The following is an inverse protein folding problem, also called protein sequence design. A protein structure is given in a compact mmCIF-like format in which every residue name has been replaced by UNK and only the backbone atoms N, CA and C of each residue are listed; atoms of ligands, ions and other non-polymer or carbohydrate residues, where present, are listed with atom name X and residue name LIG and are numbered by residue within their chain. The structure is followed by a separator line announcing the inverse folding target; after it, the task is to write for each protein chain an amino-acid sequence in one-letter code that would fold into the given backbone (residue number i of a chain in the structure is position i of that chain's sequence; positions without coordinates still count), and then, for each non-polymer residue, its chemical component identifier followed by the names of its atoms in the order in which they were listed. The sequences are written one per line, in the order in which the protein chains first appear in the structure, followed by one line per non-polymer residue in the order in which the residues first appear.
data_IF_491004645019
#
_entry.id   IF_491004645019
#
_cell.length_a   1.000
_cell.length_b   1.000
_cell.length_c   1.000
_cell.angle_alpha   90.00
_cell.angle_beta   90.00
_cell.angle_gamma   90.00
#
_symmetry.space_group_name_H-M   'P 1'
#
loop_
_entity.id
_entity.type
_entity.pdbx_description
1 polymer ?
#
# COMPACT_ATOMS: atom_id res chain seq x y z
N UNK A 1 -19.10 3.73 27.34
CA UNK A 1 -18.20 3.69 26.56
C UNK A 1 -18.86 3.30 25.58
N UNK A 2 -19.15 4.68 24.63
CA UNK A 2 -19.72 4.54 23.06
C UNK A 2 -19.05 3.74 22.54
N UNK A 3 -19.37 2.83 21.99
CA UNK A 3 -18.82 1.68 20.50
C UNK A 3 -18.68 2.66 19.69
N UNK A 4 -17.86 3.11 19.28
CA UNK A 4 -16.94 4.16 18.36
C UNK A 4 -17.32 2.75 16.96
N UNK A 5 -18.12 2.49 16.53
CA UNK A 5 -18.17 1.70 15.71
C UNK A 5 -17.17 2.24 14.28
N UNK A 6 -16.40 1.14 14.13
CA UNK A 6 -15.94 1.33 12.42
C UNK A 6 -16.40 1.14 11.48
N UNK A 7 -16.42 2.88 10.53
CA UNK A 7 -17.23 2.38 9.42
C UNK A 7 -16.84 1.89 8.05
N UNK A 8 -17.39 0.94 7.40
CA UNK A 8 -16.60 1.51 6.05
C UNK A 8 -16.87 1.84 4.96
N UNK A 9 -16.60 2.42 4.04
CA UNK A 9 -17.77 3.46 3.04
C UNK A 9 -16.46 2.88 1.89
N UNK A 10 -17.14 2.99 0.59
CA UNK A 10 -15.84 2.76 -0.95
C UNK A 10 -16.49 4.13 -1.46
N UNK A 11 -15.87 4.96 -2.21
CA UNK A 11 -15.82 5.79 -3.43
C UNK A 11 -14.48 6.36 -4.04
N UNK A 12 -14.72 7.19 -4.53
CA UNK A 12 -13.96 7.79 -5.58
C UNK A 12 -13.21 9.46 -5.05
N UNK A 13 -11.83 9.40 -4.89
CA UNK A 13 -10.97 10.77 -4.67
C UNK A 13 -11.69 11.79 -5.67
N UNK A 14 -12.51 12.91 -4.91
CA UNK A 14 -13.52 14.02 -5.63
C UNK A 14 -12.44 15.21 -5.91
N UNK A 15 -11.37 15.23 -4.52
CA UNK A 15 -10.62 16.49 -4.58
C UNK A 15 -9.68 16.08 -3.49
N UNK A 16 -7.77 16.31 -3.95
CA UNK A 16 -7.34 15.99 -2.67
C UNK A 16 -7.28 17.32 -1.68
N UNK A 17 -7.17 17.66 -0.63
CA UNK A 17 -7.26 19.03 -0.16
C UNK A 17 -5.98 19.36 0.16
N UNK A 18 -4.97 18.23 1.09
CA UNK A 18 -3.54 18.35 1.50
C UNK A 18 -3.14 16.62 1.10
N UNK A 19 -1.98 16.92 0.87
CA UNK A 19 -0.95 15.68 0.71
C UNK A 19 0.31 15.89 1.40
N UNK A 20 0.78 14.75 2.15
CA UNK A 20 2.31 15.14 2.19
C UNK A 20 2.86 13.95 2.04
N UNK A 21 3.51 14.20 1.00
CA UNK A 21 4.14 12.83 0.19
C UNK A 21 5.54 11.71 1.08
N UNK A 22 6.02 12.93 1.92
CA UNK A 22 6.54 12.26 3.08
C UNK A 22 6.50 11.68 4.00
N UNK A 23 4.91 11.30 4.47
CA UNK A 23 4.25 10.41 5.25
C UNK A 23 3.13 9.81 5.20
N UNK A 24 2.71 10.14 3.60
CA UNK A 24 1.42 10.01 2.76
C UNK A 24 0.17 10.24 3.65
N UNK A 25 0.21 11.37 4.55
CA UNK A 25 -0.79 11.62 5.33
C UNK A 25 -1.71 12.47 4.38
N UNK A 26 -3.03 12.15 4.10
CA UNK A 26 -3.92 12.91 2.88
C UNK A 26 -5.29 13.02 3.73
N UNK A 27 -5.52 14.38 3.51
CA UNK A 27 -7.07 14.65 3.21
C UNK A 27 -7.77 15.16 2.03
N UNK A 28 -8.68 14.75 1.97
CA UNK A 28 -9.54 14.31 0.63
C UNK A 28 -10.87 14.43 0.77
N UNK A 29 -11.37 14.55 -0.38
CA UNK A 29 -12.38 14.44 -0.37
C UNK A 29 -13.10 13.51 -1.21
N UNK A 30 -13.59 12.02 -0.65
CA UNK A 30 -14.52 11.10 -0.95
C UNK A 30 -16.05 11.42 -1.39
N UNK A 31 -16.06 11.11 -3.04
CA UNK A 31 -17.61 10.60 -3.32
C UNK A 31 -17.67 9.74 -2.92
N UNK A 32 -19.06 9.03 -1.80
CA UNK A 32 -19.35 7.74 -1.53
C UNK A 32 -20.68 7.90 -2.36
N UNK A 33 -20.93 6.30 -2.78
CA UNK A 33 -21.58 5.89 -3.65
C UNK A 33 -23.49 6.09 -2.20
N UNK A 34 -24.33 6.46 -3.11
CA UNK A 34 -25.63 6.69 -2.52
C UNK A 34 -25.59 7.82 -1.29
N UNK A 35 -24.46 8.93 -1.45
CA UNK A 35 -24.16 10.18 -0.92
C UNK A 35 -24.60 11.38 -1.80
N UNK A 36 -25.01 12.22 -1.90
CA UNK A 36 -25.37 13.33 -2.25
C UNK A 36 -24.03 13.99 -2.06
N UNK A 37 -23.23 14.30 -1.36
CA UNK A 37 -22.14 15.28 -0.84
C UNK A 37 -21.13 14.27 -0.59
N UNK A 38 -19.98 14.96 -0.67
CA UNK A 38 -18.66 13.78 -0.35
C UNK A 38 -18.34 13.81 1.00
N UNK A 39 -17.58 13.49 1.64
CA UNK A 39 -17.03 13.08 2.84
C UNK A 39 -15.92 13.43 2.80
N UNK A 40 -15.52 14.41 4.03
CA UNK A 40 -14.32 14.35 4.32
C UNK A 40 -13.12 12.73 5.14
N UNK A 41 -12.21 12.96 4.15
CA UNK A 41 -11.61 11.46 4.73
C UNK A 41 -10.23 12.24 5.14
N UNK A 42 -9.39 11.74 6.03
CA UNK A 42 -8.27 11.72 7.30
C UNK A 42 -7.69 10.88 7.17
N UNK A 43 -6.21 10.85 6.80
CA UNK A 43 -5.04 9.35 7.14
C UNK A 43 -4.24 9.25 6.18
N UNK A 44 -3.58 7.79 6.13
CA UNK A 44 -2.92 7.51 5.06
C UNK A 44 -3.29 7.02 4.26
N UNK A 45 -3.34 7.70 3.13
CA UNK A 45 -3.71 7.16 1.61
C UNK A 45 -2.40 6.73 0.47
N UNK A 46 -2.37 5.49 0.16
CA UNK A 46 -1.27 5.55 -1.09
C UNK A 46 -1.86 6.08 -2.34
N UNK A 47 -1.24 6.99 -3.25
CA UNK A 47 -1.43 7.52 -4.18
C UNK A 47 -2.37 7.67 -4.65
N UNK A 48 -3.22 9.17 -3.79
CA UNK A 48 -4.19 9.38 -3.75
C UNK A 48 -4.30 10.29 -5.02
N UNK A 49 -4.90 9.93 -6.01
CA UNK A 49 -4.84 10.35 -7.39
C UNK A 49 -6.40 10.97 -7.22
N UNK A 50 -6.90 11.85 -7.94
CA UNK A 50 -8.17 12.51 -8.51
C UNK A 50 -8.86 10.82 -9.15
N UNK A 51 -10.09 10.94 -8.93
CA UNK A 51 -10.91 9.79 -9.81
C UNK A 51 -10.26 8.43 -9.29
N UNK A 52 -9.07 8.20 -8.32
CA UNK A 52 -9.07 6.66 -7.82
C UNK A 52 -10.25 6.44 -7.02
N UNK A 53 -10.28 5.15 -7.01
CA UNK A 53 -11.32 4.33 -6.29
C UNK A 53 -11.04 3.92 -4.75
N UNK A 54 -11.58 3.87 -3.37
CA UNK A 54 -10.98 3.35 -2.33
C UNK A 54 -11.54 2.59 -1.35
N UNK A 55 -11.75 1.62 -1.28
CA UNK A 55 -12.51 0.98 0.48
C UNK A 55 -11.85 1.98 1.48
N UNK A 56 -12.06 2.58 2.27
CA UNK A 56 -11.68 3.19 3.30
C UNK A 56 -12.36 2.26 4.60
N UNK A 57 -11.81 1.65 5.55
CA UNK A 57 -12.47 1.50 7.04
C UNK A 57 -11.83 2.80 7.83
N UNK A 58 -12.97 3.10 8.47
CA UNK A 58 -12.36 4.34 9.59
C UNK A 58 -13.62 4.36 10.91
N UNK A 59 -13.08 5.38 11.83
CA UNK A 59 -13.81 6.36 12.84
C UNK A 59 -14.41 7.61 12.57
N UNK A 60 -15.91 7.92 12.60
CA UNK A 60 -16.10 9.48 12.13
C UNK A 60 -15.36 10.04 13.49
N UNK A 61 -14.86 11.00 13.76
CA UNK A 61 -14.12 12.43 14.33
C UNK A 61 -15.01 13.33 14.07
N UNK A 62 -14.84 14.74 15.00
CA UNK A 62 -15.19 15.86 14.68
C UNK A 62 -13.96 16.65 15.11
N UNK A 63 -13.47 17.21 13.96
CA UNK A 63 -12.44 18.12 14.61
C UNK A 63 -13.11 19.64 14.29
N UNK A 64 -12.59 20.50 15.93
CA UNK A 64 -12.85 21.59 16.23
C UNK A 64 -13.03 22.62 14.85
N UNK A 65 -12.32 22.68 14.04
CA UNK A 65 -11.82 23.65 12.99
C UNK A 65 -12.53 23.55 11.75
N UNK A 66 -12.71 21.66 11.55
CA UNK A 66 -13.01 21.39 10.00
C UNK A 66 -14.16 20.86 10.12
N UNK A 67 -14.76 20.30 11.01
CA UNK A 67 -15.84 19.71 11.22
C UNK A 67 -15.94 18.11 10.92
N UNK A 68 -16.55 17.42 10.77
CA UNK A 68 -16.99 15.91 10.60
C UNK A 68 -15.94 15.86 9.62
N UNK A 69 -14.83 14.46 10.15
CA UNK A 69 -14.04 13.55 9.03
C UNK A 69 -14.14 12.06 9.42
N UNK A 70 -13.95 11.44 8.52
CA UNK A 70 -13.33 9.92 8.49
C UNK A 70 -12.12 9.27 8.90
N UNK A 71 -11.76 9.47 9.94
CA UNK A 71 -10.04 8.83 10.23
C UNK A 71 -10.32 7.69 9.68
N UNK A 72 -9.24 7.29 8.62
CA UNK A 72 -8.89 6.51 7.89
C UNK A 72 -7.85 5.40 9.41
N UNK A 73 -9.04 3.98 9.13
CA UNK A 73 -8.12 2.77 9.68
C UNK A 73 -6.97 2.46 8.79
N UNK A 74 -8.10 1.89 7.85
CA UNK A 74 -7.13 1.15 6.48
C UNK A 74 -8.04 1.55 5.36
N UNK A 75 -7.43 1.30 4.39
CA UNK A 75 -7.46 2.09 2.88
C UNK A 75 -7.16 1.01 1.92
N UNK A 76 -8.13 0.68 0.81
CA UNK A 76 -7.24 -0.23 -0.05
C UNK A 76 -8.28 0.47 -1.38
N UNK A 77 -7.48 0.29 -2.34
CA UNK A 77 -7.41 1.11 -3.35
C UNK A 77 -8.34 -0.08 -4.08
N UNK A 78 -9.71 0.43 -4.68
CA UNK A 78 -10.68 -0.39 -5.38
C UNK A 78 -10.23 -1.19 -6.34
N UNK A 79 -9.46 -2.48 -7.43
CA UNK A 79 -9.07 -2.39 -8.45
C UNK A 79 -10.77 -2.69 -9.54
N UNK A 80 -10.71 -2.25 -10.40
CA UNK A 80 -12.22 -2.48 -11.32
C UNK A 80 -11.79 -3.89 -11.22
N UNK A 81 -13.45 -4.38 -11.55
CA UNK A 81 -13.69 -6.11 -11.54
C UNK A 81 -14.23 -6.22 -12.53
N UNK A 82 -14.39 -5.57 -14.08
CA UNK A 82 -15.15 -5.98 -15.07
C UNK A 82 -13.96 -5.66 -16.22
N UNK A 83 -13.76 -6.37 -17.33
CA UNK A 83 -12.52 -6.69 -18.40
C UNK A 83 -12.56 -5.19 -18.64
N UNK A 84 -13.63 -4.51 -19.04
CA UNK A 84 -14.09 -3.01 -19.77
C UNK A 84 -12.55 -1.90 -18.90
N UNK A 85 -13.46 -1.90 -17.97
CA UNK A 85 -12.82 -1.24 -16.49
C UNK A 85 -11.14 -1.71 -16.46
N UNK A 86 -11.14 -3.02 -16.07
CA UNK A 86 -9.35 -3.09 -16.36
C UNK A 86 -9.00 -2.73 -17.15
N UNK A 87 -9.32 -3.15 -18.53
CA UNK A 87 -8.47 -2.21 -19.64
C UNK A 87 -8.34 -0.80 -19.72
N UNK A 88 -9.93 -0.12 -19.10
CA UNK A 88 -9.63 1.16 -19.19
C UNK A 88 -8.32 1.57 -18.21
N UNK A 89 -7.97 1.13 -16.79
CA UNK A 89 -7.16 1.33 -16.16
C UNK A 89 -5.53 1.30 -16.27
N UNK A 90 -5.39 0.13 -17.09
CA UNK A 90 -4.21 -0.29 -17.44
C UNK A 90 -3.93 0.66 -18.86
N UNK A 91 -4.62 1.30 -19.53
CA UNK A 91 -4.23 2.17 -20.58
C UNK A 91 -4.48 3.89 -19.80
N UNK A 92 -4.57 3.79 -18.46
CA UNK A 92 -5.31 4.76 -17.56
C UNK A 92 -3.62 5.67 -17.10
N UNK A 93 -2.56 4.85 -17.42
CA UNK A 93 -1.33 6.13 -17.41
C UNK A 93 -0.12 5.36 -16.70
N UNK A 94 -0.43 4.52 -15.80
CA UNK A 94 1.00 3.56 -15.21
C UNK A 94 2.00 3.21 -16.22
N UNK A 95 1.50 1.94 -17.30
CA UNK A 95 1.65 1.61 -18.12
C UNK A 95 2.80 1.91 -19.45
N UNK A 96 3.67 3.06 -19.11
CA UNK A 96 4.34 3.65 -20.25
C UNK A 96 4.87 3.28 -21.20
N UNK A 97 4.40 3.52 -22.24
CA UNK A 97 5.34 2.59 -23.22
C UNK A 97 4.72 1.75 -23.81
N UNK A 98 4.01 0.68 -23.33
CA UNK A 98 2.63 -0.48 -23.73
C UNK A 98 2.06 0.20 -24.65
N UNK A 99 1.68 -0.22 -26.06
CA UNK A 99 0.67 0.04 -26.67
C UNK A 99 -0.70 -0.44 -26.19
N UNK A 100 -1.67 0.41 -26.71
CA UNK A 100 -2.78 -0.35 -26.51
C UNK A 100 -3.53 -1.42 -26.87
N UNK A 101 -3.01 -1.78 -27.76
CA UNK A 101 -3.25 -3.32 -28.61
C UNK A 101 -2.46 -4.44 -27.63
N UNK A 102 -1.55 -4.22 -27.00
CA UNK A 102 -0.99 -5.26 -26.28
C UNK A 102 -1.62 -5.35 -25.24
N UNK A 103 -1.80 -4.38 -24.25
CA UNK A 103 -3.15 -4.02 -23.38
C UNK A 103 -4.46 -4.83 -23.78
N UNK A 104 -5.10 -4.46 -24.63
CA UNK A 104 -6.35 -5.28 -25.07
C UNK A 104 -5.76 -6.62 -24.89
N UNK A 105 -4.76 -7.00 -25.50
CA UNK A 105 -4.78 -8.74 -25.94
C UNK A 105 -4.33 -9.29 -24.59
N UNK A 106 -3.75 -8.64 -23.75
CA UNK A 106 -3.61 -9.12 -22.14
C UNK A 106 -4.95 -9.23 -21.44
N UNK A 107 -6.13 -8.26 -21.53
CA UNK A 107 -6.71 -8.25 -20.98
C UNK A 107 -7.73 -9.44 -21.56
N UNK A 108 -7.50 -9.72 -23.08
CA UNK A 108 -8.15 -10.36 -23.77
C UNK A 108 -8.23 -12.33 -23.03
N UNK A 109 -6.64 -12.30 -22.82
CA UNK A 109 -6.50 -13.53 -22.58
C UNK A 109 -6.62 -13.79 -20.74
N UNK A 110 -6.37 -12.99 -20.14
CA UNK A 110 -6.40 -13.65 -19.05
C UNK A 110 -8.01 -13.16 -18.01
N UNK A 111 -8.93 -12.10 -19.03
CA UNK A 111 -9.97 -11.47 -18.14
C UNK A 111 -10.04 -11.13 -17.17
N UNK A 112 -10.91 -11.12 -16.11
CA UNK A 112 -11.04 -10.91 -14.58
C UNK A 112 -9.61 -11.21 -13.77
N UNK A 113 -8.89 -12.19 -14.43
CA UNK A 113 -7.81 -12.72 -14.03
C UNK A 113 -6.11 -12.00 -13.73
N UNK A 114 -6.74 -10.42 -14.85
CA UNK A 114 -5.38 -9.67 -15.53
C UNK A 114 -4.44 -9.13 -14.42
N UNK A 115 -5.10 -8.63 -13.51
CA UNK A 115 -3.93 -7.83 -12.09
C UNK A 115 -3.31 -8.88 -11.38
N UNK A 116 -3.96 -10.42 -10.97
CA UNK A 116 -3.35 -11.60 -10.65
C UNK A 116 -1.99 -11.95 -11.22
N UNK A 117 -2.58 -12.46 -12.50
CA UNK A 117 -1.37 -12.76 -13.26
C UNK A 117 -0.19 -11.49 -13.59
N UNK A 118 -0.90 -10.44 -13.53
CA UNK A 118 0.35 -9.52 -13.35
C UNK A 118 1.27 -9.35 -11.86
N UNK A 119 0.39 -9.73 -11.00
CA UNK A 119 1.28 -9.24 -9.93
C UNK A 119 1.70 -10.82 -9.26
N UNK A 120 1.78 -12.05 -9.66
CA UNK A 120 1.80 -13.29 -8.72
C UNK A 120 2.09 -14.07 -10.03
N UNK A 121 1.59 -13.86 -11.22
CA UNK A 121 2.24 -15.25 -12.54
C UNK A 121 2.67 -14.00 -13.57
N UNK A 122 4.08 -12.98 -13.35
CA UNK A 122 4.13 -12.15 -14.50
C UNK A 122 4.56 -12.85 -15.49
N UNK A 123 5.25 -14.27 -15.54
CA UNK A 123 6.15 -15.18 -16.57
C UNK A 123 5.22 -15.32 -18.01
N UNK A 124 3.73 -15.64 -16.80
CA UNK A 124 2.32 -15.97 -18.05
C UNK A 124 1.76 -15.10 -18.98
N UNK A 125 2.60 -13.50 -19.04
CA UNK A 125 1.99 -12.61 -19.85
C UNK A 125 2.91 -12.94 -21.20
N UNK A 126 3.68 -13.73 -21.12
CA UNK A 126 4.56 -13.49 -22.43
C UNK A 126 3.54 -14.66 -23.14
N UNK A 127 2.76 -15.68 -22.87
CA UNK A 127 1.28 -16.36 -23.63
C UNK A 127 0.83 -15.80 -24.69
N UNK A 128 0.96 -14.44 -24.33
CA UNK A 128 0.58 -13.18 -25.26
C UNK A 128 0.77 -12.72 -26.25
N UNK A 129 0.35 -13.15 -27.57
CA UNK A 129 1.24 -12.34 -28.35
C UNK A 129 1.32 -10.93 -28.63
N UNK A 130 2.87 -10.65 -28.91
CA UNK A 130 3.32 -9.61 -28.87
C UNK A 130 3.93 -9.20 -27.51
N UNK A 131 3.79 -10.17 -26.35
CA UNK A 131 4.23 -9.43 -25.17
C UNK A 131 5.28 -10.56 -25.07
N UNK A 132 7.03 -10.15 -25.29
CA UNK A 132 8.17 -10.94 -24.71
C UNK A 132 8.39 -11.13 -23.69
N UNK A 133 9.56 -11.29 -22.88
CA UNK A 133 9.78 -11.39 -21.73
C UNK A 133 10.00 -9.62 -21.04
N UNK A 134 10.86 -9.04 -22.11
CA UNK A 134 11.12 -7.85 -21.60
C UNK A 134 9.96 -6.97 -21.28
N UNK A 135 9.01 -6.86 -22.06
CA UNK A 135 7.91 -6.39 -22.48
C UNK A 135 6.81 -6.58 -20.95
N UNK A 136 6.52 -8.39 -20.22
CA UNK A 136 6.50 -9.13 -19.38
C UNK A 136 7.17 -8.28 -18.04
N UNK A 137 7.94 -8.20 -18.15
CA UNK A 137 9.15 -7.69 -16.59
C UNK A 137 8.75 -5.80 -16.85
N UNK A 138 8.48 -5.69 -17.53
CA UNK A 138 8.29 -4.01 -17.09
C UNK A 138 6.84 -3.61 -17.59
N UNK A 139 5.94 -4.61 -17.27
CA UNK A 139 4.20 -4.65 -16.97
C UNK A 139 4.53 -4.76 -15.26
N UNK A 140 5.62 -6.04 -15.17
CA UNK A 140 5.00 -6.12 -13.90
C UNK A 140 5.88 -5.34 -12.84
N UNK A 141 6.69 -4.51 -13.17
CA UNK A 141 7.66 -3.79 -12.45
C UNK A 141 6.74 -2.42 -12.34
N UNK A 142 5.87 -2.04 -13.39
CA UNK A 142 5.79 -0.74 -13.94
C UNK A 142 4.17 -0.87 -12.64
N UNK A 143 3.45 -1.99 -12.03
CA UNK A 143 2.63 -2.14 -11.60
C UNK A 143 3.15 -2.69 -10.05
N UNK A 144 4.04 -3.16 -9.90
CA UNK A 144 4.84 -3.07 -8.74
C UNK A 144 4.91 -1.96 -8.01
N UNK A 145 5.25 -0.74 -8.84
CA UNK A 145 5.97 0.65 -8.78
C UNK A 145 4.43 1.13 -8.52
N UNK A 146 3.33 1.15 -8.89
CA UNK A 146 2.07 1.74 -8.60
C UNK A 146 1.40 1.26 -7.54
N UNK A 147 1.66 0.14 -7.10
CA UNK A 147 0.71 -0.65 -6.27
C UNK A 147 1.75 -1.48 -4.84
N UNK A 148 3.06 -1.09 -5.08
CA UNK A 148 4.36 -1.07 -3.84
C UNK A 148 4.17 -0.40 -2.35
N UNK A 149 3.42 0.58 -2.45
CA UNK A 149 3.34 1.03 -1.52
C UNK A 149 2.04 0.87 -0.40
N UNK A 150 0.94 0.40 -1.13
CA UNK A 150 -0.11 0.08 -0.92
C UNK A 150 -0.02 -1.58 -0.42
N UNK A 151 0.89 -2.32 -1.07
CA UNK A 151 1.21 -3.83 -0.45
C UNK A 151 2.02 -3.52 0.61
N UNK A 152 2.88 -2.41 0.62
CA UNK A 152 3.83 -2.06 1.94
C UNK A 152 2.90 -2.06 2.62
N UNK A 153 1.77 -1.03 3.34
CA UNK A 153 0.33 -0.59 4.25
C UNK A 153 -0.34 -1.72 4.54
N UNK A 154 -0.65 -3.04 3.82
CA UNK A 154 -1.18 -4.03 4.02
C UNK A 154 -0.55 -5.09 4.68
N UNK A 155 0.68 -4.88 4.71
CA UNK A 155 1.73 -5.96 5.56
C UNK A 155 1.59 -5.08 6.96
N UNK A 156 1.93 -3.75 7.03
CA UNK A 156 1.94 -3.56 8.29
C UNK A 156 0.65 -3.46 8.63
N UNK A 157 -0.58 -3.19 8.57
CA UNK A 157 -1.81 -3.13 8.69
C UNK A 157 -2.17 -4.95 9.65
N UNK A 158 -1.92 -6.04 8.77
CA UNK A 158 -1.95 -7.12 9.34
C UNK A 158 -0.99 -7.83 9.95
N UNK A 159 0.34 -7.20 10.39
CA UNK A 159 1.33 -7.34 11.44
C UNK A 159 1.12 -6.36 12.63
N UNK A 160 0.00 -5.44 12.54
CA UNK A 160 -0.88 -4.65 13.44
C UNK A 160 0.46 -3.64 13.95
N UNK A 161 1.45 -3.11 12.70
CA UNK A 161 1.94 -1.92 13.07
C UNK A 161 1.49 -0.74 12.04
N UNK A 162 1.50 0.89 12.76
CA UNK A 162 0.58 2.13 12.49
C UNK A 162 1.20 1.99 10.93
N UNK A 163 0.53 2.70 9.76
CA UNK A 163 0.25 3.17 8.73
C UNK A 163 1.50 4.18 8.65
N UNK A 164 2.18 5.09 9.65
CA UNK A 164 2.65 6.24 10.14
C UNK A 164 4.01 5.83 9.18
N UNK A 165 4.64 4.51 9.47
CA UNK A 165 5.89 4.31 9.11
C UNK A 165 6.11 3.65 7.61
N UNK A 166 4.74 3.58 7.01
CA UNK A 166 5.05 3.04 5.29
C UNK A 166 5.62 3.84 4.52
N UNK A 167 5.57 5.56 4.87
CA UNK A 167 6.28 6.03 4.02
C UNK A 167 7.67 6.22 4.24
N UNK A 168 8.37 6.22 5.36
CA UNK A 168 9.79 5.85 6.03
C UNK A 168 10.17 4.60 5.61
N UNK A 169 9.65 3.85 5.43
CA UNK A 169 9.60 2.04 4.99
C UNK A 169 10.46 2.10 3.21
N UNK A 170 9.42 2.70 2.84
CA UNK A 170 9.38 3.02 1.48
C UNK A 170 9.97 3.57 0.76
N UNK A 171 11.02 4.58 1.38
CA UNK A 171 12.05 5.88 1.40
C UNK A 171 13.29 5.18 1.10
N UNK A 172 13.15 3.50 1.80
CA UNK A 172 14.45 2.80 2.08
C UNK A 172 14.52 1.92 1.07
N UNK A 173 13.34 1.05 1.03
CA UNK A 173 13.19 -0.24 -0.01
C UNK A 173 12.44 -0.04 -1.23
N UNK A 174 11.41 0.69 -1.26
CA UNK A 174 10.96 1.72 -2.58
C UNK A 174 9.61 0.40 -2.95
N UNK A 175 9.27 0.01 -4.03
CA UNK A 175 8.57 -0.83 -4.00
C UNK A 175 8.27 -2.14 -3.93
N UNK A 176 9.82 -2.53 -3.65
CA UNK A 176 10.03 -3.85 -3.06
C UNK A 176 10.10 -4.30 -1.70
N UNK A 177 9.65 -3.19 -0.61
CA UNK A 177 9.14 -3.02 0.52
C UNK A 177 8.74 -4.28 1.42
N UNK A 178 6.96 -4.32 0.79
CA UNK A 178 6.76 -5.53 1.24
C UNK A 178 7.97 -6.82 1.14
N UNK A 179 7.78 -7.17 0.09
CA UNK A 179 9.06 -8.59 -0.72
C UNK A 179 10.50 -8.59 0.11
N UNK A 180 10.83 -7.66 1.10
CA UNK A 180 12.07 -7.66 1.57
C UNK A 180 11.64 -7.57 2.97
N UNK A 181 10.70 -7.27 3.58
CA UNK A 181 10.10 -7.35 4.98
C UNK A 181 9.49 -8.84 5.09
N UNK A 182 9.08 -9.63 4.29
CA UNK A 182 8.31 -10.38 4.16
C UNK A 182 9.44 -11.62 4.13
N UNK A 183 10.53 -11.72 3.60
CA UNK A 183 11.89 -12.38 3.49
C UNK A 183 12.61 -12.51 4.71
N UNK A 184 13.19 -11.22 4.75
CA UNK A 184 14.09 -10.94 6.37
C UNK A 184 13.82 -9.58 6.88
N UNK A 185 12.50 -10.00 7.67
CA UNK A 185 12.00 -9.06 8.69
C UNK A 185 13.10 -8.07 9.11
N UNK A 186 14.05 -8.48 9.99
CA UNK A 186 15.07 -8.20 10.75
C UNK A 186 16.08 -7.32 10.11
N UNK A 187 16.16 -7.27 8.67
CA UNK A 187 16.87 -6.24 8.15
C UNK A 187 16.13 -5.05 8.28
N UNK A 188 15.37 -4.86 8.40
CA UNK A 188 14.82 -3.09 9.13
C UNK A 188 15.35 -2.53 9.90
N UNK A 189 16.22 -3.74 11.24
CA UNK A 189 16.72 -3.33 12.19
C UNK A 189 17.60 -2.85 11.74
N UNK A 190 18.41 -2.86 10.93
CA UNK A 190 19.74 -2.51 10.81
C UNK A 190 19.62 -1.15 10.05
N UNK A 191 18.13 -1.25 8.83
CA UNK A 191 18.51 -0.15 7.75
C UNK A 191 17.78 1.04 8.17
N UNK A 192 17.27 0.88 9.36
CA UNK A 192 15.73 1.77 10.23
C UNK A 192 16.37 2.16 11.61
N UNK A 193 17.24 2.91 11.76
CA UNK A 193 17.50 3.24 13.64
C UNK A 193 16.14 3.92 13.96
N UNK A 194 16.58 3.16 15.58
CA UNK A 194 15.54 3.63 16.79
C UNK A 194 14.33 2.92 16.51
N UNK A 195 13.65 2.37 15.28
CA UNK A 195 12.53 2.32 15.56
C UNK A 195 12.20 0.88 14.49
N UNK A 196 13.36 0.48 13.60
CA UNK A 196 13.37 -0.71 12.67
C UNK A 196 13.11 -2.12 13.68
N UNK A 197 13.50 -1.89 14.57
CA UNK A 197 13.55 -3.31 15.07
C UNK A 197 12.09 -3.65 15.88
N UNK A 198 11.48 -2.57 16.52
CA UNK A 198 10.07 -2.50 16.54
C UNK A 198 9.26 -2.92 15.09
N UNK A 199 9.05 -2.37 14.22
CA UNK A 199 8.70 -2.62 12.78
C UNK A 199 9.04 -4.34 12.54
N UNK A 200 10.33 -4.40 12.70
CA UNK A 200 10.80 -5.71 12.30
C UNK A 200 10.10 -6.94 12.91
N UNK A 201 10.03 -7.00 14.39
CA UNK A 201 9.57 -8.03 15.24
C UNK A 201 7.71 -7.98 15.14
N UNK A 202 7.65 -6.75 15.42
CA UNK A 202 5.65 -6.81 15.39
C UNK A 202 6.15 -7.97 12.87
N UNK A 203 6.44 -7.61 12.24
CA UNK A 203 6.29 -8.38 10.96
C UNK A 203 6.60 -9.70 11.49
N UNK A 204 7.74 -9.95 11.76
CA UNK A 204 8.39 -11.28 12.44
C UNK A 204 7.36 -12.47 12.97
N UNK A 205 6.88 -11.54 14.05
CA UNK A 205 6.02 -12.48 14.86
C UNK A 205 4.39 -12.37 13.69
N UNK A 206 4.06 -12.14 13.04
CA UNK A 206 3.00 -11.78 11.91
C UNK A 206 3.01 -13.21 10.90
N UNK A 207 4.34 -13.62 10.74
CA UNK A 207 5.19 -14.42 9.82
C UNK A 207 5.08 -15.76 10.31
N UNK A 208 5.12 -15.73 11.96
CA UNK A 208 5.66 -17.08 12.46
C UNK A 208 7.04 -17.08 12.69
N UNK A 209 7.81 -16.15 12.44
CA UNK A 209 9.42 -16.71 13.01
C UNK A 209 9.65 -16.92 14.20
N UNK A 210 10.37 -17.78 14.93
CA UNK A 210 10.70 -18.16 16.43
C UNK A 210 10.99 -17.07 17.03
N UNK A 211 11.02 -16.92 18.26
CA UNK A 211 10.89 -16.04 19.35
C UNK A 211 12.35 -16.07 19.52
N UNK A 212 13.33 -16.90 19.31
CA UNK A 212 14.32 -17.29 19.80
C UNK A 212 15.77 -17.63 18.64
N UNK A 213 14.90 -17.13 17.55
CA UNK A 213 15.69 -16.71 16.24
C UNK A 213 17.03 -16.00 16.28
N UNK A 214 18.00 -16.36 15.95
CA UNK A 214 19.56 -15.68 16.33
C UNK A 214 19.24 -14.26 15.76
N UNK A 215 18.64 -14.19 14.82
CA UNK A 215 18.63 -12.87 13.79
C UNK A 215 17.74 -11.63 14.87
N UNK A 216 16.91 -12.42 15.34
CA UNK A 216 15.95 -11.71 16.33
C UNK A 216 16.84 -11.08 17.23
N UNK A 217 17.65 -11.74 17.82
CA UNK A 217 18.30 -11.67 19.38
C UNK A 217 19.33 -10.57 18.80
N UNK A 218 20.15 -10.82 17.78
CA UNK A 218 21.03 -9.73 16.94
C UNK A 218 20.53 -8.32 17.13
N UNK A 219 19.04 -8.36 16.15
CA UNK A 219 18.40 -6.90 16.00
C UNK A 219 18.25 -6.10 17.52
N UNK A 220 17.81 -7.58 18.19
CA UNK A 220 17.31 -7.13 20.00
C UNK A 220 18.38 -6.13 20.80
N UNK A 221 19.29 -7.01 20.30
CA UNK A 221 20.28 -5.84 21.07
C UNK A 221 21.45 -4.95 20.50
N UNK A 222 21.32 -4.70 19.01
CA UNK A 222 21.48 -3.41 18.35
C UNK A 222 20.44 -2.44 18.95
N UNK A 223 19.53 -2.54 19.47
CA UNK A 223 18.28 -1.87 19.33
C UNK A 223 18.17 -1.19 20.58
N UNK A 224 18.86 -2.06 21.53
CA UNK A 224 18.78 -1.67 23.01
C UNK A 224 20.29 -1.07 23.16
N UNK A 225 21.42 -1.30 22.58
CA UNK A 225 22.25 -0.58 22.41
C UNK A 225 22.36 0.91 21.82
N UNK A 226 21.46 0.81 20.98
CA UNK A 226 20.91 2.24 19.98
C UNK A 226 20.51 2.73 21.46
N UNK A 227 19.57 2.48 22.01
CA UNK A 227 18.56 2.81 22.99
C UNK A 227 18.95 3.88 24.63
N UNK A 228 20.30 2.82 24.42
CA UNK A 228 21.15 3.22 25.57
C UNK A 228 22.09 4.21 25.61
N UNK A 229 22.69 4.75 24.19
CA UNK A 229 23.79 5.27 23.60
C UNK A 229 22.59 7.10 23.22
N UNK A 230 21.59 6.88 23.12
CA UNK A 230 20.61 7.63 22.66
C UNK A 230 19.75 8.44 24.57
N UNK A 231 20.12 7.73 25.48
CA UNK A 231 19.85 8.28 26.76
C UNK A 231 21.02 8.92 27.39
N UNK A 232 22.00 8.32 27.06
CA UNK A 232 23.33 8.82 27.51
C UNK A 232 23.72 10.49 27.29
N UNK A 233 22.57 11.17 27.25
CA UNK A 233 23.14 12.21 26.36
C UNK A 233 22.46 13.20 27.45
#
# INVERSE_FOLDING_TARGET
MTDSGTVTVEGRIERVLFHNPDNQYTVAHLSVLNQKLPITVVGYIPNPNVGARFRVTGTWDKHNRYGVQLKIATCEPKLPETESDIRQYLKSGFLEGIPKKVIHRIVAAFGTDTFDVIENHPERLTEVDGVGKVTAEKIASAYLEHHGLHRLMRLLEKAAVPASYAARIYRQYGPQSAAILTENPYQAAFDLPGWGFYVADRIAQHLGFPADAPSRSRACMLYVLEMAANEGH
#
